data_IF_450671464830
#
_entry.id   IF_450671464830
#
_cell.length_a   1.000
_cell.length_b   1.000
_cell.length_c   1.000
_cell.angle_alpha   90.00
_cell.angle_beta   90.00
_cell.angle_gamma   90.00
#
_symmetry.space_group_name_H-M   'P 1'
#
loop_
_entity.id
_entity.type
_entity.pdbx_description
1 polymer ?
#
# COMPACT_ATOMS: atom_id res chain seq x y z
N UNK A 1 -10.72 23.85 -26.79
CA UNK A 1 -11.32 24.60 -26.10
C UNK A 1 -12.66 23.87 -25.62
N UNK A 2 -13.75 23.73 -26.39
CA UNK A 2 -14.84 22.92 -26.22
C UNK A 2 -14.65 21.68 -25.66
N UNK A 3 -14.15 20.81 -26.25
CA UNK A 3 -13.98 19.06 -25.32
C UNK A 3 -13.07 19.29 -24.19
N UNK A 4 -12.61 20.54 -23.61
CA UNK A 4 -11.71 20.28 -22.04
C UNK A 4 -13.42 20.34 -21.14
N UNK A 5 -14.16 21.66 -21.74
CA UNK A 5 -15.36 22.44 -20.73
C UNK A 5 -16.58 20.75 -20.56
N UNK A 6 -16.85 20.15 -21.49
CA UNK A 6 -17.41 18.91 -21.63
C UNK A 6 -16.92 17.73 -20.49
N UNK A 7 -15.09 17.41 -20.73
CA UNK A 7 -15.30 16.50 -19.83
C UNK A 7 -15.25 16.97 -18.70
N UNK A 8 -14.93 18.24 -18.12
CA UNK A 8 -14.78 18.73 -16.73
C UNK A 8 -16.26 18.62 -16.37
N UNK A 9 -17.06 18.94 -16.78
CA UNK A 9 -18.81 19.11 -16.32
C UNK A 9 -19.05 17.82 -16.40
N UNK A 10 -18.45 16.67 -16.89
CA UNK A 10 -18.74 14.98 -17.16
C UNK A 10 -18.04 14.73 -15.34
N UNK A 11 -17.12 15.34 -15.45
CA UNK A 11 -16.47 14.87 -14.14
C UNK A 11 -16.74 15.43 -12.52
N UNK A 12 -17.33 16.23 -12.60
CA UNK A 12 -17.84 17.15 -11.71
C UNK A 12 -19.58 16.98 -11.25
N UNK A 13 -20.23 16.13 -12.53
CA UNK A 13 -21.50 15.86 -12.73
C UNK A 13 -21.39 14.02 -11.42
N UNK A 14 -20.23 13.63 -12.07
CA UNK A 14 -20.20 11.88 -11.33
C UNK A 14 -19.36 11.50 -10.19
N UNK A 15 -18.49 13.03 -9.69
CA UNK A 15 -17.17 13.01 -8.90
C UNK A 15 -17.52 12.26 -7.20
N UNK A 16 -18.95 12.06 -6.85
CA UNK A 16 -19.48 10.95 -5.73
C UNK A 16 -19.04 9.57 -6.79
N UNK A 17 -19.49 9.30 -7.55
CA UNK A 17 -19.23 7.86 -8.17
C UNK A 17 -17.65 7.44 -7.96
N UNK A 18 -16.50 8.39 -8.60
CA UNK A 18 -15.92 8.56 -9.22
C UNK A 18 -14.94 8.23 -7.60
N UNK A 19 -15.23 9.31 -6.63
CA UNK A 19 -14.48 8.87 -5.15
C UNK A 19 -15.46 7.42 -4.59
N UNK A 20 -15.82 6.88 -5.28
CA UNK A 20 -16.53 5.27 -4.41
C UNK A 20 -15.60 4.89 -5.59
N UNK A 21 -15.25 4.84 -6.39
CA UNK A 21 -14.52 4.39 -6.92
C UNK A 21 -13.04 4.06 -6.80
N UNK A 22 -12.23 4.86 -6.33
CA UNK A 22 -11.12 5.09 -5.69
C UNK A 22 -11.16 4.54 -4.66
N UNK A 23 -11.97 4.75 -3.36
CA UNK A 23 -12.28 4.00 -2.32
C UNK A 23 -12.39 2.76 -2.56
N UNK A 24 -12.86 2.13 -3.35
CA UNK A 24 -12.99 0.24 -3.17
C UNK A 24 -11.82 0.32 -3.66
N UNK A 25 -11.20 0.64 -4.78
CA UNK A 25 -10.03 -0.08 -5.24
C UNK A 25 -8.73 -0.23 -4.42
N UNK A 26 -8.63 1.12 -3.68
CA UNK A 26 -7.37 1.52 -2.56
C UNK A 26 -8.02 0.64 -1.34
N UNK A 27 -9.27 0.29 -0.53
CA UNK A 27 -9.40 -0.81 -0.05
C UNK A 27 -9.48 -2.01 -0.71
N UNK A 28 -9.42 -2.36 -1.87
CA UNK A 28 -9.27 -3.92 -2.34
C UNK A 28 -8.02 -4.32 -2.40
N UNK A 29 -7.29 -3.14 -3.32
CA UNK A 29 -6.12 -2.94 -3.55
C UNK A 29 -5.23 -3.34 -1.98
N UNK A 30 -5.16 -2.25 -1.00
CA UNK A 30 -4.66 -3.14 -0.02
C UNK A 30 -4.78 -3.78 0.74
N UNK A 31 -6.14 -4.62 0.75
CA UNK A 31 -6.49 -5.99 1.62
C UNK A 31 -5.60 -6.93 0.61
N UNK A 32 -5.43 -7.26 -0.73
CA UNK A 32 -4.94 -8.23 -1.63
C UNK A 32 -3.17 -8.07 -1.31
N UNK A 33 -3.22 -6.43 -1.46
CA UNK A 33 -1.36 -6.51 -0.92
C UNK A 33 -1.13 -6.95 0.68
N UNK A 34 -1.73 -6.93 1.81
CA UNK A 34 -1.81 -7.33 2.82
C UNK A 34 -1.89 -9.06 2.78
N UNK A 35 -2.71 -9.61 1.91
CA UNK A 35 -2.91 -10.74 2.37
C UNK A 35 -1.35 -11.37 1.39
N UNK A 36 -1.17 -11.18 0.11
CA UNK A 36 0.12 -11.26 -0.44
C UNK A 36 1.05 -11.49 0.01
N UNK A 37 1.18 -10.02 0.98
CA UNK A 37 2.76 -9.82 1.71
C UNK A 37 2.80 -10.41 3.29
N UNK A 38 1.69 -11.07 3.49
CA UNK A 38 1.73 -12.21 4.25
C UNK A 38 2.03 -13.74 4.05
N UNK A 39 1.90 -14.24 2.64
CA UNK A 39 2.17 -14.93 2.05
C UNK A 39 3.49 -14.93 1.48
N UNK A 40 3.87 -14.00 1.18
CA UNK A 40 5.45 -13.69 1.12
C UNK A 40 6.54 -13.52 2.10
N UNK A 41 5.87 -13.15 3.09
CA UNK A 41 6.31 -13.49 4.81
C UNK A 41 6.77 -14.57 5.49
N UNK A 42 5.74 -15.70 4.52
CA UNK A 42 5.87 -17.07 4.80
C UNK A 42 6.29 -17.92 3.94
N UNK A 43 6.54 -17.56 2.68
CA UNK A 43 7.97 -18.43 1.68
C UNK A 43 9.11 -18.07 2.52
N UNK A 44 9.39 -16.58 2.91
CA UNK A 44 10.47 -16.66 3.11
C UNK A 44 10.99 -17.15 4.65
N UNK A 45 10.13 -17.58 5.39
CA UNK A 45 10.33 -18.28 6.69
C UNK A 45 10.89 -19.37 6.38
N UNK A 46 9.79 -20.18 5.15
CA UNK A 46 9.90 -21.58 4.83
C UNK A 46 11.35 -21.92 4.59
N UNK A 47 12.16 -20.74 3.96
CA UNK A 47 13.44 -20.57 3.04
C UNK A 47 13.54 -21.13 1.41
N UNK A 48 11.66 -20.73 0.89
CA UNK A 48 11.94 -21.22 -0.31
C UNK A 48 12.65 -20.98 -1.17
N UNK A 49 13.32 -20.90 -2.08
CA UNK A 49 14.35 -19.99 -3.20
C UNK A 49 13.32 -19.41 -4.31
N UNK A 50 13.61 -18.17 -3.62
CA UNK A 50 12.59 -16.71 -4.60
C UNK A 50 13.64 -16.10 -5.85
N UNK A 51 12.89 -15.95 -6.77
CA UNK A 51 13.17 -15.49 -7.85
C UNK A 51 12.57 -14.39 -7.43
N UNK A 52 12.86 -12.79 -8.30
CA UNK A 52 12.12 -11.38 -7.43
C UNK A 52 10.54 -12.00 -8.16
N UNK A 53 10.69 -12.56 -9.65
CA UNK A 53 9.39 -12.71 -9.74
C UNK A 53 8.29 -14.24 -9.41
N UNK A 54 8.37 -14.62 -8.23
CA UNK A 54 7.77 -15.21 -7.86
C UNK A 54 6.14 -14.92 -7.73
N UNK A 55 4.98 -16.03 -7.38
CA UNK A 55 3.61 -15.74 -7.51
C UNK A 55 2.95 -14.66 -6.24
N UNK A 56 3.75 -14.62 -5.29
CA UNK A 56 3.64 -13.73 -3.81
C UNK A 56 4.04 -12.45 -4.69
N UNK A 57 5.16 -12.16 -4.96
CA UNK A 57 5.38 -10.67 -5.61
C UNK A 57 4.58 -10.36 -6.62
N UNK A 58 3.68 -11.18 -7.35
CA UNK A 58 3.08 -10.88 -8.94
C UNK A 58 1.65 -10.30 -8.15
N UNK A 59 1.39 -11.40 -7.22
CA UNK A 59 -0.13 -10.72 -5.71
C UNK A 59 0.32 -9.74 -5.27
N UNK A 60 1.47 -9.23 -4.74
CA UNK A 60 1.73 -8.12 -3.84
C UNK A 60 1.50 -7.13 -5.11
N UNK A 61 2.05 -6.99 -5.85
CA UNK A 61 1.74 -6.35 -7.15
C UNK A 61 1.19 -5.50 -7.32
N UNK A 62 -0.08 -6.49 -7.96
CA UNK A 62 -1.58 -6.57 -8.31
C UNK A 62 -2.12 -5.47 -7.14
N UNK A 63 -2.05 -5.31 -5.78
CA UNK A 63 -2.38 -5.23 -5.15
C UNK A 63 -2.26 -3.54 -4.85
N UNK A 64 -0.59 -3.23 -5.45
CA UNK A 64 -0.14 -1.72 -5.45
C UNK A 64 -0.51 -1.09 -6.62
N UNK A 65 -0.78 -2.25 -7.61
CA UNK A 65 -1.93 -2.06 -9.10
C UNK A 65 -2.22 -1.28 -9.51
N UNK A 66 -3.81 -1.80 -8.31
CA UNK A 66 -4.56 -1.43 -7.39
C UNK A 66 -4.81 0.05 -7.17
N UNK A 67 -4.35 -0.13 -6.04
CA UNK A 67 -3.92 1.32 -5.51
C UNK A 67 -3.30 2.42 -6.20
N UNK A 68 -2.72 2.03 -7.46
CA UNK A 68 -1.88 3.00 -8.06
C UNK A 68 -2.82 3.53 -9.27
N UNK A 69 -3.58 2.84 -9.64
CA UNK A 69 -5.19 3.26 -10.72
C UNK A 69 -5.84 4.16 -9.56
N UNK A 70 -6.38 3.42 -8.10
CA UNK A 70 -6.94 4.56 -7.03
C UNK A 70 -6.23 6.19 -7.17
N UNK A 71 -4.41 6.15 -7.21
CA UNK A 71 -3.72 6.87 -6.83
C UNK A 71 -4.16 8.46 -8.17
N UNK A 72 -4.48 7.49 -9.61
CA UNK A 72 -4.58 8.61 -10.41
C UNK A 72 -5.60 8.72 -10.58
N UNK A 73 -6.52 8.14 -10.09
CA UNK A 73 -7.81 9.20 -10.31
C UNK A 73 -8.13 10.12 -9.25
N UNK A 74 -7.44 9.62 -7.91
CA UNK A 74 -7.46 10.62 -6.45
C UNK A 74 -6.10 12.35 -7.71
N UNK A 75 -5.85 12.17 -8.22
CA UNK A 75 -4.98 13.04 -8.69
C UNK A 75 -5.85 13.55 -9.64
N UNK A 76 -6.82 13.38 -10.78
CA UNK A 76 -7.76 14.00 -11.57
C UNK A 76 -8.69 14.41 -10.59
N UNK A 77 -8.62 14.12 -9.41
CA UNK A 77 -9.84 14.54 -8.66
C UNK A 77 -9.61 15.75 -7.85
N UNK A 78 -7.96 15.52 -7.15
CA UNK A 78 -7.67 16.77 -6.66
C UNK A 78 -7.60 18.18 -7.40
N UNK A 79 -7.18 18.14 -8.75
CA UNK A 79 -7.27 19.18 -9.76
C UNK A 79 -8.56 19.63 -9.78
N UNK A 80 -9.74 18.73 -9.62
CA UNK A 80 -11.07 19.51 -9.64
C UNK A 80 -11.47 20.42 -8.28
N UNK A 81 -10.38 19.57 -7.26
CA UNK A 81 -10.61 20.56 -6.17
C UNK A 81 -11.64 20.62 -5.85
N UNK A 82 -12.07 19.20 -4.69
CA UNK A 82 -13.09 18.90 -3.87
C UNK A 82 -13.26 19.72 -2.79
N UNK A 83 -14.29 20.54 -2.67
CA UNK A 83 -14.31 21.35 -1.16
C UNK A 83 -14.43 20.06 0.16
N UNK A 84 -14.74 19.15 0.36
CA UNK A 84 -14.83 18.24 1.43
C UNK A 84 -12.97 18.28 1.89
N UNK A 85 -12.30 19.05 3.26
CA UNK A 85 -11.36 18.95 3.49
C UNK A 85 -10.57 17.67 3.82
N UNK A 86 -11.21 16.24 4.17
CA UNK A 86 -11.34 14.82 4.82
C UNK A 86 -10.73 14.54 3.31
N UNK A 87 -12.15 14.56 2.27
CA UNK A 87 -11.24 14.21 1.04
C UNK A 87 -10.63 14.35 0.60
N UNK A 88 -10.02 15.76 0.49
CA UNK A 88 -8.82 16.29 -0.33
C UNK A 88 -7.60 15.67 0.53
N UNK A 89 -7.84 15.06 1.91
CA UNK A 89 -6.97 14.90 3.03
C UNK A 89 -6.43 13.17 2.74
N UNK A 90 -7.73 12.68 2.36
CA UNK A 90 -7.31 11.21 1.76
C UNK A 90 -7.02 10.81 0.61
N UNK A 91 -7.20 11.84 -0.49
CA UNK A 91 -6.92 11.92 -1.81
C UNK A 91 -5.38 12.20 -1.60
N UNK A 92 -5.18 12.83 -1.05
CA UNK A 92 -3.48 13.27 -0.89
C UNK A 92 -2.59 12.27 -0.06
N UNK A 93 -2.90 11.99 0.85
CA UNK A 93 -2.25 10.43 1.93
C UNK A 93 -2.44 9.05 1.18
N UNK A 94 -3.29 8.82 -0.05
CA UNK A 94 -3.69 7.81 -0.74
C UNK A 94 -2.12 8.09 -1.83
N UNK A 95 -1.87 9.05 -2.64
CA UNK A 95 -1.14 9.20 -3.70
C UNK A 95 0.42 9.32 -2.74
N UNK A 96 0.38 9.64 -1.83
CA UNK A 96 2.00 9.72 -1.41
C UNK A 96 1.91 8.64 -0.89
N UNK A 97 1.02 6.97 0.01
CA UNK A 97 1.68 6.42 -0.11
C UNK A 97 1.94 5.56 -1.08
N UNK A 98 1.28 5.51 -2.66
CA UNK A 98 1.30 4.80 -3.27
C UNK A 98 2.49 5.06 -3.89
N UNK A 99 3.02 6.42 -4.06
CA UNK A 99 4.35 6.88 -4.71
C UNK A 99 5.46 6.50 -3.88
N UNK A 100 5.33 6.09 -2.25
CA UNK A 100 6.09 5.29 -1.39
C UNK A 100 6.20 3.85 -1.93
N UNK A 101 5.30 3.19 -1.99
CA UNK A 101 4.99 2.17 -2.71
C UNK A 101 5.93 1.06 -4.05
N UNK A 102 5.66 2.30 -5.20
CA UNK A 102 6.36 2.67 -6.48
C UNK A 102 7.71 2.04 -6.45
N UNK A 103 8.13 3.77 -5.50
CA UNK A 103 9.56 3.92 -5.72
C UNK A 103 10.28 3.23 -4.41
N UNK A 104 9.70 2.13 -3.65
CA UNK A 104 10.20 0.97 -2.23
C UNK A 104 10.03 -0.12 -3.17
N UNK A 105 9.23 -0.57 -4.33
CA UNK A 105 9.04 -1.38 -5.04
C UNK A 105 10.17 -1.71 -6.04
N UNK A 106 10.66 -0.57 -6.33
CA UNK A 106 11.71 -0.65 -7.38
C UNK A 106 12.79 -0.66 -6.71
N UNK A 107 13.14 0.01 -6.02
CA UNK A 107 14.50 -0.12 -5.12
C UNK A 107 14.51 -1.72 -4.58
N UNK A 108 13.65 -1.99 -4.20
CA UNK A 108 13.85 -4.13 -3.55
C UNK A 108 13.48 -4.74 -5.27
N UNK A 109 13.19 -4.02 -6.24
CA UNK A 109 13.27 -5.32 -7.70
C UNK A 109 15.06 -5.17 -7.54
N UNK A 110 15.58 -3.44 -7.33
CA UNK A 110 17.06 -3.82 -7.88
C UNK A 110 18.41 -4.16 -6.80
N UNK A 111 17.33 -4.40 -5.59
CA UNK A 111 18.17 -5.03 -4.37
C UNK A 111 18.38 -6.79 -4.50
N UNK A 112 17.40 -6.83 -5.30
CA UNK A 112 17.34 -8.42 -5.19
C UNK A 112 18.07 -9.19 -6.14
N UNK A 113 17.98 -8.19 -7.59
CA UNK A 113 18.62 -8.22 -8.92
C UNK A 113 20.47 -8.34 -8.38
N UNK A 114 20.60 -7.26 -7.57
CA UNK A 114 22.09 -7.30 -7.28
C UNK A 114 23.00 -8.12 -6.21
N UNK A 115 21.69 -8.34 -4.79
CA UNK A 115 22.35 -8.81 -4.19
C UNK A 115 21.30 -9.78 -3.62
N UNK A 116 20.85 -10.95 -4.79
CA UNK A 116 20.07 -11.74 -4.36
C UNK A 116 18.79 -11.88 -3.59
N UNK A 117 18.32 -12.82 -2.64
CA UNK A 117 17.29 -12.62 -1.79
C UNK A 117 17.62 -11.90 -0.43
N UNK A 118 17.12 -11.14 -0.38
CA UNK A 118 17.41 -9.95 0.95
C UNK A 118 16.29 -10.79 1.93
N UNK A 119 17.13 -10.32 3.49
CA UNK A 119 15.92 -9.96 4.50
C UNK A 119 14.56 -9.43 4.61
N UNK A 120 13.61 -10.52 5.17
CA UNK A 120 12.50 -10.07 5.58
C UNK A 120 12.23 -7.87 6.24
N UNK A 121 13.22 -7.88 6.77
CA UNK A 121 13.13 -6.51 7.52
C UNK A 121 14.56 -5.37 6.99
N UNK A 122 13.96 -5.13 5.80
CA UNK A 122 15.00 -4.04 4.87
C UNK A 122 14.17 -3.05 4.89
N UNK A 123 15.25 -2.28 4.43
CA UNK A 123 14.78 -0.46 4.49
C UNK A 123 13.78 -0.62 2.94
N UNK A 124 13.32 -1.11 1.58
CA UNK A 124 12.71 -1.46 1.20
C UNK A 124 11.39 -2.02 1.39
N UNK A 125 11.27 -2.21 1.93
CA UNK A 125 9.94 -3.34 2.60
C UNK A 125 9.77 -2.48 3.92
N UNK A 126 10.69 -1.58 4.37
CA UNK A 126 9.93 -0.58 5.49
C UNK A 126 9.28 0.29 4.76
N UNK A 127 9.73 0.94 4.29
CA UNK A 127 9.07 2.14 2.78
C UNK A 127 7.62 1.74 2.00
N UNK A 128 7.85 0.13 1.85
CA UNK A 128 6.41 -0.56 1.33
C UNK A 128 5.35 -0.64 2.19
N UNK A 129 5.29 -1.00 3.01
CA UNK A 129 4.78 -1.14 4.28
C UNK A 129 4.67 0.37 5.06
N UNK A 130 5.02 0.92 4.65
CA UNK A 130 4.93 2.62 5.15
C UNK A 130 3.78 3.15 3.88
N UNK A 131 4.04 2.72 2.82
CA UNK A 131 2.66 3.44 2.04
C UNK A 131 1.65 2.92 1.69
N UNK A 132 1.63 1.28 2.42
CA UNK A 132 0.63 0.43 2.36
C UNK A 132 -0.01 0.92 3.13
N UNK A 133 0.26 1.41 4.59
CA UNK A 133 -0.36 2.05 5.43
C UNK A 133 -0.84 3.39 5.80
N UNK A 134 -0.15 3.88 4.53
CA UNK A 134 -0.87 5.21 4.06
C UNK A 134 -1.59 5.22 3.45
N UNK A 135 -1.57 3.96 2.21
CA UNK A 135 -3.05 4.01 1.56
C UNK A 135 -4.05 3.65 2.13
N UNK A 136 -3.98 2.43 2.93
CA UNK A 136 -4.97 2.42 3.78
C UNK A 136 -5.63 3.32 4.05
N UNK A 137 -4.96 4.35 4.96
CA UNK A 137 -5.27 5.47 5.70
C UNK A 137 -6.22 6.16 5.17
N UNK A 138 -5.64 6.02 3.62
CA UNK A 138 -6.04 7.23 2.21
C UNK A 138 -7.74 6.68 2.06
N UNK A 139 -7.88 5.80 1.92
CA UNK A 139 -8.69 4.90 1.42
C UNK A 139 -9.98 4.85 2.63
N UNK A 140 -9.42 4.79 3.69
CA UNK A 140 -10.21 4.49 4.61
C UNK A 140 -11.06 6.17 4.91
N UNK A 141 -9.98 6.81 4.99
CA UNK A 141 -11.00 8.36 5.42
C UNK A 141 -11.84 8.68 3.85
N UNK A 142 -11.44 7.76 2.62
CA UNK A 142 -12.47 8.44 1.59
C UNK A 142 -13.93 7.74 2.25
N UNK A 143 -13.65 6.55 2.00
CA UNK A 143 -14.62 5.83 2.60
C UNK A 143 -15.95 5.98 4.06
N UNK A 144 -14.73 6.68 5.07
CA UNK A 144 -15.72 7.39 6.10
C UNK A 144 -16.18 8.55 5.90
N UNK A 145 -15.89 9.50 4.67
CA UNK A 145 -16.89 10.71 4.36
C UNK A 145 -17.99 10.20 2.88
N UNK A 146 -17.89 9.23 2.40
CA UNK A 146 -18.29 8.91 1.40
C UNK A 146 -19.99 8.97 1.84
N UNK A 147 -21.11 8.78 0.78
CA UNK A 147 -22.15 8.32 0.75
C UNK A 147 -22.85 7.37 1.19
N UNK A 148 -23.68 7.46 1.95
CA UNK A 148 -24.78 6.19 3.14
C UNK A 148 -24.75 4.80 2.36
N UNK A 149 -24.82 5.07 1.17
CA UNK A 149 -25.24 3.60 0.35
C UNK A 149 -24.43 2.30 0.09
N UNK A 150 -23.07 2.52 1.41
CA UNK A 150 -21.91 1.58 0.85
C UNK A 150 -22.64 0.30 1.62
N UNK A 151 -22.10 -0.65 0.87
CA UNK A 151 -22.00 -2.09 1.81
C UNK A 151 -21.16 -1.78 3.13
N UNK A 152 -21.46 -1.90 4.36
CA UNK A 152 -20.96 -1.86 5.68
C UNK A 152 -19.61 -2.45 5.36
N UNK A 153 -19.30 -4.02 4.98
CA UNK A 153 -18.25 -4.69 4.68
C UNK A 153 -17.27 -4.20 4.37
N UNK A 154 -17.26 -3.26 3.10
CA UNK A 154 -16.01 -2.45 2.77
C UNK A 154 -15.30 -1.03 3.81
N UNK A 155 -16.60 -0.46 4.49
CA UNK A 155 -15.53 0.26 5.68
C UNK A 155 -15.09 -0.54 7.23
N UNK A 156 -15.21 -2.07 7.45
CA UNK A 156 -15.02 -3.00 8.15
C UNK A 156 -13.40 -3.64 7.51
N UNK A 157 -13.63 -3.59 6.06
CA UNK A 157 -12.53 -4.16 5.69
C UNK A 157 -11.18 -2.54 5.28
N UNK A 158 -12.09 -1.97 5.23
CA UNK A 158 -10.65 -0.93 5.01
C UNK A 158 -10.03 -0.26 6.80
N UNK A 159 -11.21 -1.05 7.95
CA UNK A 159 -10.55 -0.29 9.39
C UNK A 159 -9.69 -1.48 9.34
N UNK A 160 -9.89 -2.85 8.56
CA UNK A 160 -9.28 -4.14 9.30
C UNK A 160 -7.88 -3.96 8.36
N UNK A 161 -7.87 -3.12 7.56
CA UNK A 161 -6.90 -2.93 6.55
C UNK A 161 -5.73 -2.23 7.39
N UNK A 162 -5.94 -1.08 7.69
CA UNK A 162 -5.41 -0.16 9.04
C UNK A 162 -4.84 -0.82 9.83
N UNK A 163 -5.72 -1.55 10.80
CA UNK A 163 -4.99 -2.05 11.90
C UNK A 163 -3.95 -3.01 11.35
N UNK A 164 -3.99 -3.92 10.50
CA UNK A 164 -3.15 -4.83 10.30
C UNK A 164 -1.95 -4.69 9.46
N UNK A 165 -1.94 -3.20 8.87
CA UNK A 165 -0.59 -2.05 8.23
C UNK A 165 -0.18 -1.82 9.17
N UNK A 166 -1.09 -1.27 10.33
CA UNK A 166 -0.07 -0.48 11.78
C UNK A 166 0.29 -2.00 12.28
N UNK A 167 -0.19 -2.72 12.85
CA UNK A 167 0.45 -3.95 13.77
C UNK A 167 1.38 -4.59 12.69
N UNK A 168 1.76 -4.82 11.53
CA UNK A 168 2.77 -5.15 10.59
C UNK A 168 3.57 -4.09 10.54
N UNK A 169 3.64 -2.98 10.19
CA UNK A 169 5.03 -2.20 10.11
C UNK A 169 5.37 -2.16 12.18
N UNK A 170 4.43 -1.89 12.90
CA UNK A 170 4.73 -2.12 14.30
C UNK A 170 5.69 -3.24 14.38
N UNK A 171 5.71 -4.67 14.24
CA UNK A 171 6.29 -5.58 13.76
C UNK A 171 7.46 -5.15 13.56
N UNK A 172 7.85 -5.36 12.44
CA UNK A 172 8.92 -5.48 11.46
C UNK A 172 9.91 -4.01 12.03
N UNK A 173 9.21 -2.98 12.53
CA UNK A 173 9.78 -1.93 13.49
C UNK A 173 10.85 -2.70 15.17
N UNK A 174 10.08 -3.73 15.74
CA UNK A 174 10.65 -4.60 16.67
C UNK A 174 11.62 -5.23 16.20
N UNK A 175 11.40 -5.94 14.98
CA UNK A 175 12.36 -6.91 14.66
C UNK A 175 13.94 -5.96 14.33
N UNK A 176 13.33 -5.25 13.21
CA UNK A 176 14.46 -4.25 12.98
C UNK A 176 14.81 -3.47 14.70
N UNK A 177 14.38 -3.31 15.21
CA UNK A 177 15.16 -2.79 16.90
C UNK A 177 15.89 -4.03 17.67
N UNK A 178 15.32 -5.00 17.72
CA UNK A 178 15.65 -6.54 18.12
C UNK A 178 16.94 -7.19 17.51
N UNK A 179 17.49 -6.59 15.96
CA UNK A 179 18.20 -7.11 15.24
C UNK A 179 20.07 -6.16 15.26
N UNK A 180 18.99 -4.83 15.15
CA UNK A 180 20.49 -3.70 15.11
C UNK A 180 20.61 -3.83 16.73
N UNK A 181 19.54 -3.18 17.79
CA UNK A 181 19.93 -2.54 18.57
C UNK A 181 19.99 -3.64 19.91
N UNK A 182 19.76 -4.53 19.85
CA UNK A 182 19.99 -6.14 20.90
C UNK A 182 20.84 -6.91 20.31
N UNK A 183 21.39 -7.10 19.48
CA UNK A 183 21.72 -8.02 18.12
C UNK A 183 21.38 -9.38 18.49
N UNK A 184 20.19 -9.92 18.63
CA UNK A 184 19.34 -10.56 18.99
C UNK A 184 19.22 -11.16 17.48
N UNK A 185 19.63 -12.81 17.49
CA UNK A 185 19.59 -13.84 16.60
C UNK A 185 17.93 -13.95 15.87
N UNK A 186 17.40 -12.59 15.87
CA UNK A 186 15.91 -12.92 15.15
C UNK A 186 16.21 -12.96 13.76
N UNK A 187 17.61 -12.47 12.84
CA UNK A 187 17.44 -13.05 11.82
C UNK A 187 17.92 -14.39 11.30
N UNK A 188 18.55 -15.44 12.03
CA UNK A 188 19.00 -16.19 11.90
C UNK A 188 18.08 -17.37 11.53
N UNK A 189 16.52 -16.99 11.80
CA UNK A 189 15.44 -17.10 10.65
C UNK A 189 15.32 -17.07 9.38
N UNK A 190 15.83 -15.67 8.71
CA UNK A 190 15.34 -15.12 7.71
C UNK A 190 16.67 -14.74 6.92
N UNK A 191 18.04 -15.04 7.33
CA UNK A 191 19.24 -14.53 7.02
C UNK A 191 20.44 -14.51 7.84
N UNK A 192 21.31 -14.73 7.83
CA UNK A 192 22.60 -14.63 8.56
C UNK A 192 22.68 -13.60 9.63
N UNK A 193 22.88 -13.16 10.39
CA UNK A 193 23.33 -12.29 11.36
C UNK A 193 22.64 -11.13 11.97
N UNK A 194 23.12 -10.29 12.73
CA UNK A 194 22.90 -9.10 13.09
C UNK A 194 22.90 -7.92 12.48
N UNK A 195 22.88 -7.94 11.00
CA UNK A 195 22.81 -6.86 10.11
C UNK A 195 21.54 -6.70 9.54
N UNK A 196 21.02 -5.57 9.62
CA UNK A 196 19.66 -5.33 8.55
C UNK A 196 21.01 -4.57 7.26
N UNK A 197 20.62 -5.58 5.97
CA UNK A 197 20.28 -4.81 4.73
C UNK A 197 19.95 -3.87 4.41
#
# INVERSE_FOLDING_TARGET
MKLSNAFSNTLISNRKSIINIISILAVSGTVVELLAGIWDATSHLMRETELFWTIQHVAVYTGVGMITCSAILSSIILIINPQNTLIKKGLKILIIGTSLQITAGYADSISHEAYGVDGLVTISHLVLETGLLLSALGGFLLLSNGTKTRPKIILQLAILSVLLSSTWIGFNFILLFGSVALCLPVYEAFSSGCAVL
#
